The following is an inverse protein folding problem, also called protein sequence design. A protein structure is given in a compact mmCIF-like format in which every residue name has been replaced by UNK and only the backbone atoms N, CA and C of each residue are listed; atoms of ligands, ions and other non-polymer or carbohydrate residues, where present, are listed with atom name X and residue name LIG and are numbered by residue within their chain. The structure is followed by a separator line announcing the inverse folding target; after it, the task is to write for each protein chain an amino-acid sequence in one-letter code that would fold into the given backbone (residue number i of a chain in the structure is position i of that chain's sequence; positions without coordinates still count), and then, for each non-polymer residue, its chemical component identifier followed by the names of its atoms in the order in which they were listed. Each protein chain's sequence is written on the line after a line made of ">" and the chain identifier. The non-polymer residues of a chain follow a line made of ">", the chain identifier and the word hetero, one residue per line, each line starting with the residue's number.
data_IF_150358369353
#
_entry.id   IF_150358369353
#
_cell.length_a   1.000
_cell.length_b   1.000
_cell.length_c   1.000
_cell.angle_alpha   90.00
_cell.angle_beta   90.00
_cell.angle_gamma   90.00
#
_symmetry.space_group_name_H-M   'P 1'
#
loop_
_entity.id
_entity.type
_entity.pdbx_description
1 polymer ?
#
# COMPACT_ATOMS: atom_id res chain seq x y z
N UNK A 1 -1.63 16.22 -6.79
CA UNK A 1 -1.38 15.30 -5.95
C UNK A 1 -0.12 14.62 -6.73
N UNK A 2 0.09 13.21 -6.38
CA UNK A 2 1.59 12.72 -6.10
C UNK A 2 1.53 11.14 -6.40
N UNK A 3 2.04 10.75 -7.05
CA UNK A 3 2.46 9.14 -7.56
C UNK A 3 3.36 8.41 -6.44
N UNK A 4 3.12 7.75 -5.97
CA UNK A 4 4.34 7.76 -4.67
C UNK A 4 4.49 5.88 -4.61
N UNK A 5 5.84 5.81 -3.76
CA UNK A 5 5.90 4.22 -3.59
C UNK A 5 6.44 4.07 -2.00
N UNK A 6 6.08 2.79 -1.91
CA UNK A 6 6.40 2.51 -0.39
C UNK A 6 7.48 1.00 -0.46
N UNK A 7 8.33 0.86 -0.06
CA UNK A 7 8.83 -0.56 -0.02
C UNK A 7 8.87 -1.52 0.99
N UNK A 8 8.89 -2.56 0.65
CA UNK A 8 8.55 -3.30 2.15
C UNK A 8 10.20 -3.75 2.92
N UNK A 9 9.84 -3.86 4.25
CA UNK A 9 11.30 -4.16 4.38
C UNK A 9 11.79 -5.20 4.47
N UNK A 10 10.69 -6.35 4.77
CA UNK A 10 11.27 -8.28 4.34
C UNK A 10 11.30 -8.16 3.41
N UNK A 11 10.46 -7.76 2.39
CA UNK A 11 10.39 -8.22 0.46
C UNK A 11 11.03 -7.32 -0.09
N UNK A 12 10.97 -7.72 -1.24
CA UNK A 12 11.74 -6.82 -2.45
C UNK A 12 10.68 -6.33 -3.31
N UNK A 13 9.17 -6.23 -2.82
CA UNK A 13 7.82 -5.54 -3.01
C UNK A 13 8.16 -4.14 -2.93
N UNK A 14 7.61 -3.37 -3.55
CA UNK A 14 6.99 -2.29 -3.69
C UNK A 14 5.53 -2.20 -4.02
N UNK A 15 4.97 -1.12 -2.71
CA UNK A 15 3.75 -0.49 -3.01
C UNK A 15 3.40 0.77 -4.18
N UNK A 16 2.81 0.80 -5.08
CA UNK A 16 2.89 1.63 -5.96
C UNK A 16 1.13 2.28 -5.33
N UNK A 17 1.21 3.49 -5.16
CA UNK A 17 -0.26 4.18 -5.23
C UNK A 17 -0.13 6.22 -5.65
N UNK A 18 -1.69 6.13 -6.07
CA UNK A 18 -1.53 8.10 -6.14
C UNK A 18 -2.47 8.68 -4.83
N UNK A 19 -2.48 9.79 -4.78
CA UNK A 19 -2.80 10.48 -3.58
C UNK A 19 -3.10 11.99 -4.51
N UNK A 20 -4.39 12.65 -4.17
CA UNK A 20 -4.50 13.90 -4.39
C UNK A 20 -3.94 15.11 -3.39
N UNK A 21 -4.34 14.15 -1.99
CA UNK A 21 -4.14 15.19 -0.94
C UNK A 21 -2.28 15.13 -0.28
N UNK A 22 -2.29 15.75 0.96
CA UNK A 22 -0.39 15.20 1.16
C UNK A 22 -0.47 14.04 1.27
N UNK A 23 0.97 13.97 0.89
CA UNK A 23 1.61 12.28 0.70
C UNK A 23 1.33 11.48 2.40
N UNK A 24 2.00 12.60 3.46
CA UNK A 24 2.08 12.56 4.94
C UNK A 24 1.08 11.77 5.19
N UNK A 25 -0.53 12.31 5.28
CA UNK A 25 -1.78 12.36 6.13
C UNK A 25 -2.35 11.34 5.11
N UNK A 26 -1.50 10.72 3.79
CA UNK A 26 -2.16 9.52 3.25
C UNK A 26 -1.10 8.51 3.77
N UNK A 27 -0.31 8.44 3.85
CA UNK A 27 1.19 7.42 4.68
C UNK A 27 0.45 6.71 6.09
N UNK A 28 0.24 8.00 6.86
CA UNK A 28 -0.58 7.83 8.07
C UNK A 28 -1.55 7.10 8.40
N UNK A 29 -2.70 7.18 7.46
CA UNK A 29 -3.74 6.59 7.22
C UNK A 29 -3.53 5.31 6.97
N UNK A 30 -2.91 5.18 5.89
CA UNK A 30 -2.26 3.45 5.80
C UNK A 30 -1.59 2.73 6.67
N UNK A 31 -0.59 3.93 7.68
CA UNK A 31 -0.20 2.91 8.92
C UNK A 31 -1.29 2.58 9.88
N UNK A 32 -2.42 3.56 10.16
CA UNK A 32 -3.19 3.20 11.18
C UNK A 32 -4.42 1.93 10.56
N UNK A 33 -3.92 2.07 9.66
CA UNK A 33 -4.87 0.75 8.82
C UNK A 33 -4.66 -0.54 9.24
N UNK A 34 -2.82 -0.56 8.65
CA UNK A 34 -1.96 -1.82 9.27
C UNK A 34 -2.14 -2.05 10.96
N UNK A 35 -2.29 -1.02 11.60
CA UNK A 35 -1.74 -1.14 12.90
C UNK A 35 -2.91 -1.79 13.81
N UNK A 36 -4.22 -1.47 13.46
CA UNK A 36 -5.50 -1.69 13.48
C UNK A 36 -5.69 -3.12 13.49
N UNK A 37 -5.27 -3.60 12.20
CA UNK A 37 -5.18 -5.04 11.97
C UNK A 37 -4.28 -5.88 12.17
N UNK A 38 -3.37 -5.81 12.53
CA UNK A 38 -2.14 -6.36 13.08
C UNK A 38 -2.18 -6.62 14.28
N UNK A 39 -2.86 -5.60 14.92
CA UNK A 39 -3.35 -5.76 16.73
C UNK A 39 -4.61 -6.47 16.86
N UNK A 40 -5.51 -6.89 16.07
CA UNK A 40 -6.45 -7.50 16.21
C UNK A 40 -6.27 -8.99 16.44
N UNK A 41 -6.16 -9.60 17.57
CA UNK A 41 -6.12 -10.89 18.10
C UNK A 41 -7.08 -11.80 17.58
N UNK A 42 -6.53 -12.18 15.96
CA UNK A 42 -7.22 -13.60 15.12
C UNK A 42 -7.25 -14.96 16.17
N UNK A 43 -8.56 -14.83 16.40
CA UNK A 43 -8.92 -16.30 16.66
C UNK A 43 -8.76 -17.08 15.53
N UNK A 44 -8.51 -18.37 15.50
CA UNK A 44 -8.55 -19.38 14.57
C UNK A 44 -9.29 -19.66 13.24
N UNK A 45 -10.47 -19.26 14.11
CA UNK A 45 -11.66 -19.04 12.63
C UNK A 45 -11.94 -17.10 12.30
N UNK A 46 -11.51 -16.27 13.06
CA UNK A 46 -11.21 -14.96 12.54
C UNK A 46 -10.26 -14.86 11.50
N UNK A 47 -9.24 -15.90 11.80
CA UNK A 47 -7.96 -15.55 10.54
C UNK A 47 -8.52 -16.07 9.38
N UNK A 48 -9.29 -17.15 9.02
CA UNK A 48 -9.63 -17.79 8.16
C UNK A 48 -10.65 -16.79 7.35
N UNK A 49 -11.63 -16.43 8.17
CA UNK A 49 -12.53 -15.20 7.43
C UNK A 49 -11.90 -13.56 7.24
N UNK A 50 -10.36 -13.72 7.42
CA UNK A 50 -10.36 -12.45 7.39
C UNK A 50 -8.80 -12.60 6.09
N UNK A 51 -8.78 -14.24 5.80
CA UNK A 51 -8.33 -14.81 4.63
C UNK A 51 -8.93 -14.53 3.23
N UNK A 52 -10.44 -15.27 3.34
CA UNK A 52 -11.53 -15.04 2.50
C UNK A 52 -12.02 -13.57 2.01
N UNK A 53 -11.50 -12.55 2.79
CA UNK A 53 -11.92 -11.39 2.56
C UNK A 53 -11.33 -10.09 1.98
N UNK A 54 -11.63 -10.34 0.99
CA UNK A 54 -11.10 -9.19 0.21
C UNK A 54 -10.89 -7.79 0.56
N UNK A 55 -9.59 -6.84 1.17
CA UNK A 55 -9.57 -6.05 2.13
C UNK A 55 -9.58 -4.86 0.76
N UNK A 56 -9.64 -3.76 1.44
CA UNK A 56 -9.94 -2.66 0.73
C UNK A 56 -8.48 -1.88 0.07
N UNK A 57 -7.54 -2.01 0.75
CA UNK A 57 -5.86 -1.75 0.29
C UNK A 57 -5.42 -2.91 0.28
N UNK A 58 -4.44 -2.98 -0.86
CA UNK A 58 -3.34 -3.83 -1.48
C UNK A 58 -1.93 -4.32 -0.03
N UNK A 59 -2.21 -2.60 0.71
CA UNK A 59 -0.88 -2.78 1.76
C UNK A 59 -1.37 -3.32 2.79
N UNK A 60 -2.75 -2.98 3.51
CA UNK A 60 -3.48 -4.04 4.43
C UNK A 60 -3.24 -5.56 3.98
N UNK A 61 -3.77 -5.62 2.81
CA UNK A 61 -3.91 -7.52 2.46
C UNK A 61 -2.28 -8.06 2.85
N UNK A 62 -1.31 -7.32 1.65
CA UNK A 62 0.26 -8.18 2.16
C UNK A 62 0.27 -7.75 4.04
N UNK A 63 0.12 -6.97 4.35
CA UNK A 63 0.84 -6.66 6.22
C UNK A 63 -0.02 -7.60 6.80
N UNK A 64 -1.09 -8.17 6.35
CA UNK A 64 -1.79 -9.14 7.27
C UNK A 64 -1.44 -10.77 7.05
N UNK A 65 -1.71 -10.74 5.59
CA UNK A 65 -1.17 -12.23 5.38
C UNK A 65 0.11 -12.60 5.27
N UNK A 66 1.23 -11.37 5.25
CA UNK A 66 2.84 -11.87 5.01
C UNK A 66 3.24 -11.58 6.24
N UNK A 67 2.62 -10.62 7.04
CA UNK A 67 3.65 -10.31 8.49
C UNK A 67 4.41 -9.40 8.24
N UNK A 68 4.64 -8.88 6.96
CA UNK A 68 5.83 -7.35 6.55
C UNK A 68 5.35 -6.66 6.83
N UNK A 69 6.13 -5.73 7.06
CA UNK A 69 6.60 -4.44 7.72
C UNK A 69 6.82 -3.82 6.48
N UNK A 70 5.43 -2.51 6.17
CA UNK A 70 6.23 -1.72 5.24
C UNK A 70 7.84 -0.38 5.83
N UNK A 71 8.37 -0.04 4.89
CA UNK A 71 9.10 0.72 5.41
C UNK A 71 8.80 2.36 4.73
N UNK A 72 8.21 2.89 5.57
CA UNK A 72 6.92 3.99 5.60
C UNK A 72 8.40 5.08 6.01
N UNK A 73 9.78 5.07 6.48
CA UNK A 73 10.66 5.79 6.53
C UNK A 73 11.18 6.05 4.90
N UNK A 74 11.35 4.89 4.02
CA UNK A 74 11.68 5.20 2.68
C UNK A 74 10.16 5.42 2.08
N UNK A 75 9.63 6.22 2.08
CA UNK A 75 8.53 6.31 1.35
C UNK A 75 8.88 7.52 0.28
N UNK A 76 8.73 7.68 -1.02
CA UNK A 76 9.38 8.23 -2.05
C UNK A 76 8.00 8.55 -3.03
N UNK A 77 8.32 9.70 -3.31
CA UNK A 77 7.66 10.37 -4.31
C UNK A 77 8.31 9.85 -6.00
N UNK A 78 7.23 9.34 -6.87
CA UNK A 78 8.05 8.90 -7.90
C UNK A 78 7.16 9.69 -9.17
N UNK A 79 6.29 10.50 -9.05
CA UNK A 79 5.83 11.83 -10.01
C UNK A 79 4.91 12.11 -9.42
N UNK A 80 4.72 13.90 -10.05
CA UNK A 80 4.43 14.70 -9.83
C UNK A 80 3.22 15.12 -10.65
N UNK A 81 1.32 14.84 -9.98
CA UNK A 81 0.45 15.89 -11.14
C UNK A 81 -0.73 16.07 -10.47
N UNK A 82 -1.04 16.91 -11.05
CA UNK A 82 -2.03 17.60 -10.24
C UNK A 82 -3.73 17.06 -11.00
N UNK A 83 -4.01 16.50 -12.34
CA UNK A 83 -5.18 16.32 -13.36
C UNK A 83 -5.50 15.12 -12.99
N UNK A 84 -5.96 14.48 -12.07
CA UNK A 84 -6.21 12.85 -11.15
C UNK A 84 -6.33 12.29 -12.55
N UNK A 85 -7.20 12.41 -13.36
CA UNK A 85 -6.79 11.29 -14.70
C UNK A 85 -5.82 10.96 -15.27
N UNK A 86 -4.73 12.07 -15.74
CA UNK A 86 -3.21 12.03 -15.55
C UNK A 86 -2.53 11.25 -14.72
N UNK A 87 -2.40 11.68 -13.28
CA UNK A 87 -2.09 10.82 -12.39
C UNK A 87 -2.65 9.69 -12.08
N UNK A 88 -3.59 9.07 -12.25
CA UNK A 88 -4.04 6.86 -12.83
C UNK A 88 -3.09 6.85 -14.05
N UNK A 89 -3.15 7.74 -15.43
CA UNK A 89 -2.28 7.23 -16.43
C UNK A 89 -0.48 6.65 -15.67
N UNK A 90 -0.10 7.69 -15.60
CA UNK A 90 0.97 7.82 -14.98
C UNK A 90 1.37 6.69 -14.18
N UNK A 91 0.28 6.56 -12.69
CA UNK A 91 0.66 5.40 -11.60
C UNK A 91 0.38 4.33 -12.80
N UNK A 92 -0.13 3.80 -13.79
CA UNK A 92 -0.27 2.59 -14.11
C UNK A 92 0.30 2.34 -14.86
N UNK A 93 1.27 3.52 -16.02
CA UNK A 93 2.59 3.05 -16.45
C UNK A 93 3.59 2.80 -15.64
N UNK A 94 3.85 3.36 -14.40
CA UNK A 94 4.79 2.72 -13.17
C UNK A 94 4.73 1.38 -12.67
N UNK A 95 3.00 1.20 -12.59
CA UNK A 95 3.21 -0.29 -11.82
C UNK A 95 3.88 -1.44 -13.43
N UNK A 96 3.03 -1.09 -14.55
CA UNK A 96 3.50 -1.89 -15.45
C UNK A 96 5.05 -1.64 -15.90
N UNK A 97 5.85 -0.20 -15.60
CA UNK A 97 7.30 -0.37 -15.44
C UNK A 97 7.96 -1.28 -14.66
N UNK A 98 7.62 -1.61 -13.58
CA UNK A 98 7.96 -2.19 -12.03
C UNK A 98 7.75 -3.82 -12.39
N UNK A 99 6.55 -3.83 -12.98
CA UNK A 99 6.15 -5.40 -13.22
C UNK A 99 5.82 -6.37 -11.89
N UNK A 100 6.50 -7.16 -11.70
CA UNK A 100 6.40 -8.39 -10.52
C UNK A 100 6.68 -8.17 -9.11
N UNK A 101 7.38 -7.00 -9.18
CA UNK A 101 7.45 -6.60 -7.86
C UNK A 101 6.64 -5.35 -7.93
N UNK A 102 5.61 -4.96 -7.72
CA UNK A 102 4.76 -3.71 -7.52
C UNK A 102 3.01 -4.17 -7.48
N UNK A 103 2.80 -3.75 -6.15
CA UNK A 103 1.74 -3.81 -5.77
C UNK A 103 0.65 -2.78 -5.96
N UNK A 104 -0.69 -2.96 -5.79
CA UNK A 104 -1.69 -1.34 -6.11
C UNK A 104 -3.14 -1.73 -5.18
#
# INVERSE_FOLDING_TARGET
>A
GVVYEIPFKLCNKTYTGDTGCQLNTRTIEHRKECEKETSRRHTRAAKQEAESTIKKSAVTDHCTRENHVMDWDNTRIINTEQQKYNRWIKEAIEIRRRGCGTMN
#
